data_IF_327618703824
#
_entry.id   IF_327618703824
#
_cell.length_a   1.000
_cell.length_b   1.000
_cell.length_c   1.000
_cell.angle_alpha   90.00
_cell.angle_beta   90.00
_cell.angle_gamma   90.00
#
_symmetry.space_group_name_H-M   'P 1'
#
loop_
_entity.id
_entity.type
_entity.pdbx_description
1 polymer ?
#
# COMPACT_ATOMS: atom_id res chain seq x y z
N UNK A 1 16.38 29.52 -8.56
CA UNK A 1 15.10 29.34 -9.51
C UNK A 1 14.20 27.97 -9.55
N UNK A 2 12.97 28.05 -8.47
CA UNK A 2 12.01 27.30 -7.80
C UNK A 2 11.82 26.28 -9.21
N UNK A 3 12.23 25.03 -8.91
CA UNK A 3 11.50 23.96 -9.38
C UNK A 3 10.41 23.03 -8.59
N UNK A 4 10.27 23.74 -7.35
CA UNK A 4 9.16 23.37 -6.84
C UNK A 4 7.90 23.66 -6.49
N UNK A 5 7.25 23.78 -7.88
CA UNK A 5 6.12 24.00 -8.14
C UNK A 5 4.80 22.94 -9.06
N UNK A 6 5.42 21.95 -9.08
CA UNK A 6 4.11 21.14 -9.70
C UNK A 6 4.39 20.27 -8.93
N UNK A 7 3.07 20.20 -7.65
CA UNK A 7 2.49 19.50 -6.49
C UNK A 7 0.73 19.26 -7.55
N UNK A 8 0.58 19.25 -8.60
CA UNK A 8 -1.14 19.34 -8.97
C UNK A 8 -1.52 17.99 -9.98
N UNK A 9 -1.00 17.16 -10.50
CA UNK A 9 -1.40 16.10 -10.87
C UNK A 9 -0.84 14.95 -10.89
N UNK A 10 -0.65 14.56 -9.73
CA UNK A 10 -0.85 13.20 -9.60
C UNK A 10 -1.96 12.55 -8.69
N UNK A 11 -2.67 11.91 -9.56
CA UNK A 11 -4.18 10.64 -8.86
C UNK A 11 -3.96 10.73 -7.05
N UNK A 12 -4.07 11.77 -6.40
CA UNK A 12 -3.80 11.44 -4.98
C UNK A 12 -4.40 10.12 -4.19
N UNK A 13 -5.21 9.72 -4.93
CA UNK A 13 -5.75 7.94 -4.31
C UNK A 13 -5.40 6.85 -4.23
N UNK A 14 -4.01 6.61 -5.00
CA UNK A 14 -2.87 6.05 -5.54
C UNK A 14 -1.47 5.97 -4.73
N UNK A 15 -0.83 7.03 -3.83
CA UNK A 15 -0.01 6.99 -3.29
C UNK A 15 -0.01 6.52 -2.17
N UNK A 16 0.65 5.31 -1.67
CA UNK A 16 0.70 4.97 -0.44
C UNK A 16 0.54 5.68 0.55
N UNK A 17 0.17 6.87 1.50
CA UNK A 17 0.55 7.99 2.32
C UNK A 17 2.29 8.08 2.98
N UNK A 18 2.23 6.62 3.14
CA UNK A 18 3.94 6.49 3.57
C UNK A 18 4.39 5.17 3.16
N UNK A 19 4.88 5.29 1.99
CA UNK A 19 5.97 4.83 1.39
C UNK A 19 7.39 4.93 1.45
N UNK A 20 8.20 4.90 1.97
CA UNK A 20 9.68 5.29 2.25
C UNK A 20 10.98 3.96 2.01
N UNK A 21 11.85 4.57 1.40
CA UNK A 21 13.16 3.97 1.47
C UNK A 21 14.40 4.65 2.43
N UNK A 22 15.06 4.12 2.89
CA UNK A 22 16.20 4.72 3.72
C UNK A 22 17.69 3.53 4.32
N UNK A 23 18.63 3.84 4.22
CA UNK A 23 19.78 2.86 4.24
C UNK A 23 20.36 3.76 5.01
N UNK A 24 21.17 2.75 6.23
CA UNK A 24 21.83 2.92 7.09
C UNK A 24 23.32 2.26 7.85
N UNK A 25 24.44 2.50 7.97
CA UNK A 25 25.80 2.05 8.18
C UNK A 25 25.93 1.49 9.79
N UNK A 26 26.10 0.72 10.36
CA UNK A 26 25.93 -0.10 11.87
C UNK A 26 27.38 -0.02 11.95
N UNK A 27 27.78 0.46 12.82
CA UNK A 27 29.41 -0.24 13.35
C UNK A 27 28.71 -1.82 14.01
N UNK A 28 29.85 -2.53 14.49
CA UNK A 28 29.51 -3.65 15.34
C UNK A 28 29.30 -3.17 16.43
N UNK A 29 28.13 -3.93 17.29
CA UNK A 29 27.95 -3.98 18.57
C UNK A 29 27.23 -2.44 19.26
N UNK A 30 26.63 -1.78 17.67
CA UNK A 30 25.61 -0.65 17.45
C UNK A 30 24.08 -1.39 17.60
N UNK A 31 22.88 -1.09 18.39
CA UNK A 31 21.79 -1.16 18.25
C UNK A 31 20.78 -0.67 17.32
N UNK A 32 19.50 -0.93 17.12
CA UNK A 32 18.77 -0.17 16.55
C UNK A 32 17.17 -1.10 16.98
N UNK A 33 16.37 -0.47 16.67
CA UNK A 33 14.71 -0.61 16.69
C UNK A 33 14.18 -0.39 15.37
N UNK A 34 13.10 -0.63 15.51
CA UNK A 34 11.60 -0.83 14.32
C UNK A 34 11.19 0.62 15.58
N UNK A 35 10.75 1.73 14.80
CA UNK A 35 10.02 2.85 15.69
C UNK A 35 8.93 2.97 15.20
N UNK A 36 8.11 3.06 13.57
CA UNK A 36 7.19 2.87 13.37
C UNK A 36 6.28 2.18 13.78
N UNK A 37 5.54 1.39 14.42
CA UNK A 37 4.38 0.35 14.53
C UNK A 37 3.69 -0.10 13.98
N UNK A 38 2.98 1.60 12.85
CA UNK A 38 1.98 1.57 12.05
C UNK A 38 2.24 0.78 10.45
N UNK A 39 3.89 0.48 10.25
CA UNK A 39 4.36 -0.01 9.46
C UNK A 39 4.71 -0.85 8.49
N UNK A 40 4.56 -1.92 7.53
CA UNK A 40 5.32 -3.04 7.23
C UNK A 40 6.56 -2.48 7.16
N UNK A 41 8.08 -3.31 7.16
CA UNK A 41 9.08 -3.19 7.02
C UNK A 41 9.55 -4.49 6.09
N UNK A 42 9.96 -3.99 5.06
CA UNK A 42 11.22 -5.42 4.33
C UNK A 42 13.06 -4.37 4.79
N UNK A 43 13.39 -5.50 5.32
CA UNK A 43 14.70 -5.27 5.81
C UNK A 43 15.94 -6.13 5.26
N UNK A 44 16.49 -5.43 4.48
CA UNK A 44 17.88 -5.97 3.27
C UNK A 44 18.97 -5.88 4.40
N UNK A 45 19.90 -7.31 4.52
CA UNK A 45 21.16 -6.30 4.49
C UNK A 45 21.79 -6.55 3.54
N UNK A 46 22.85 -4.91 3.10
CA UNK A 46 23.20 -5.42 1.89
C UNK A 46 24.79 -5.72 2.36
N UNK A 47 25.48 -5.82 3.15
CA UNK A 47 26.70 -5.90 3.89
C UNK A 47 26.69 -6.22 5.29
N UNK A 48 27.48 -7.12 5.79
CA UNK A 48 27.98 -7.25 7.38
C UNK A 48 27.10 -8.71 7.89
N UNK A 49 26.65 -8.20 8.94
CA UNK A 49 25.66 -9.35 9.81
C UNK A 49 24.80 -8.84 11.09
N UNK A 50 23.58 -9.17 11.07
CA UNK A 50 23.07 -8.71 12.16
C UNK A 50 22.01 -9.40 12.80
N UNK A 51 21.67 -9.62 14.09
CA UNK A 51 20.98 -10.33 14.77
C UNK A 51 19.76 -9.59 15.55
N UNK A 52 18.56 -10.37 14.90
CA UNK A 52 17.22 -9.73 15.45
C UNK A 52 16.28 -10.33 16.20
N UNK A 53 15.56 -9.89 16.70
CA UNK A 53 14.77 -10.23 18.32
C UNK A 53 13.01 -9.56 17.75
N UNK A 54 12.07 -10.24 17.87
CA UNK A 54 10.78 -10.12 17.81
C UNK A 54 9.91 -10.61 18.72
N UNK A 55 8.74 -10.18 18.60
CA UNK A 55 7.26 -11.13 19.02
C UNK A 55 6.99 -12.29 18.24
N UNK A 56 7.68 -12.34 16.92
CA UNK A 56 7.44 -13.33 16.10
C UNK A 56 8.16 -14.66 15.75
N UNK A 57 9.46 -14.12 16.40
CA UNK A 57 10.56 -14.95 16.70
C UNK A 57 11.59 -14.74 17.45
N UNK A 58 12.39 -15.23 18.12
CA UNK A 58 13.28 -15.71 19.12
C UNK A 58 14.18 -14.71 19.09
N UNK A 59 15.41 -15.22 18.19
CA UNK A 59 16.43 -15.19 17.35
C UNK A 59 16.55 -14.96 16.23
N UNK A 60 16.75 -14.19 14.69
CA UNK A 60 17.08 -14.61 14.23
C UNK A 60 18.49 -13.55 13.19
N UNK A 61 19.42 -14.77 12.68
CA UNK A 61 20.78 -14.09 11.73
C UNK A 61 20.23 -13.51 10.59
N UNK A 62 20.18 -12.08 10.06
CA UNK A 62 20.16 -11.44 8.84
C UNK A 62 21.67 -10.95 8.53
N UNK A 63 21.76 -11.90 7.75
CA UNK A 63 23.33 -11.65 6.62
C UNK A 63 23.54 -11.22 5.48
N UNK A 64 24.52 -10.52 4.77
CA UNK A 64 24.55 -9.90 3.57
C UNK A 64 23.32 -10.79 2.59
N UNK A 65 22.95 -10.12 1.46
CA UNK A 65 22.48 -10.73 0.60
C UNK A 65 20.42 -11.30 1.08
N UNK A 66 20.71 -11.24 2.56
CA UNK A 66 19.18 -11.59 3.13
C UNK A 66 18.10 -10.65 2.99
N UNK A 67 16.93 -10.94 2.92
CA UNK A 67 15.91 -10.27 3.13
C UNK A 67 15.18 -10.83 4.18
N UNK A 68 14.19 -9.70 5.57
CA UNK A 68 13.59 -9.94 6.00
C UNK A 68 12.10 -9.36 5.46
N UNK A 69 11.26 -9.81 6.55
CA UNK A 69 9.63 -9.14 6.35
C UNK A 69 9.34 -8.94 8.01
N UNK A 70 8.77 -7.90 8.10
CA UNK A 70 8.13 -7.63 9.82
C UNK A 70 6.90 -6.86 9.11
N UNK A 71 5.88 -7.62 9.91
CA UNK A 71 4.82 -6.55 9.60
C UNK A 71 4.16 -5.47 10.44
N UNK A 72 3.41 -5.03 10.46
CA UNK A 72 3.01 -3.73 11.10
C UNK A 72 2.57 -4.29 12.40
N UNK A 73 2.79 -3.75 13.34
CA UNK A 73 2.65 -3.85 14.70
C UNK A 73 3.62 -4.87 15.66
N UNK A 74 4.78 -5.49 14.62
CA UNK A 74 6.09 -6.37 15.38
C UNK A 74 6.53 -5.21 15.58
N UNK A 75 7.24 -5.57 16.75
CA UNK A 75 8.65 -4.63 17.29
C UNK A 75 9.79 -5.78 17.36
N UNK A 76 10.80 -4.81 17.06
CA UNK A 76 12.27 -5.31 16.54
C UNK A 76 13.12 -5.12 16.95
N UNK A 77 13.51 -6.05 17.30
CA UNK A 77 15.46 -5.38 18.02
C UNK A 77 16.41 -5.67 17.29
N UNK A 78 17.12 -5.33 16.92
CA UNK A 78 18.37 -5.81 15.78
C UNK A 78 19.87 -5.49 17.27
N UNK A 79 20.89 -6.05 16.51
CA UNK A 79 22.09 -5.84 17.34
C UNK A 79 23.17 -5.87 16.27
N UNK A 80 23.89 -5.57 15.95
CA UNK A 80 24.89 -5.22 14.84
C UNK A 80 26.00 -6.28 15.29
N UNK A 81 26.49 -7.20 14.65
CA UNK A 81 27.18 -8.46 14.56
C UNK A 81 28.29 -8.01 14.08
N UNK A 82 28.83 -8.01 13.17
CA UNK A 82 29.34 -7.33 11.87
C UNK A 82 29.04 -5.71 11.18
N UNK A 83 30.05 -5.46 11.28
CA UNK A 83 29.65 -4.02 10.81
C UNK A 83 28.66 -3.95 9.45
N UNK A 84 27.78 -3.23 9.39
CA UNK A 84 26.65 -3.66 8.50
C UNK A 84 25.54 -2.20 7.61
N UNK A 85 25.63 -2.85 6.75
CA UNK A 85 24.94 -1.81 5.77
C UNK A 85 23.66 -2.24 5.03
N UNK A 86 22.15 -1.69 5.93
CA UNK A 86 21.28 -2.07 6.18
C UNK A 86 20.28 -1.34 5.19
N UNK A 87 19.47 -1.57 4.56
CA UNK A 87 18.52 -1.29 3.98
C UNK A 87 17.25 -1.41 4.15
N UNK A 88 16.20 0.01 4.50
CA UNK A 88 15.01 -0.65 4.96
C UNK A 88 14.04 0.01 3.72
N UNK A 89 12.89 -0.82 3.84
CA UNK A 89 11.42 0.08 2.79
C UNK A 89 10.69 -0.04 4.03
N UNK A 90 9.82 0.84 4.19
CA UNK A 90 8.69 1.08 4.90
C UNK A 90 7.28 1.17 4.25
N UNK A 91 6.20 0.53 4.74
CA UNK A 91 4.94 0.82 3.60
C UNK A 91 3.49 -0.01 4.67
N UNK A 92 2.69 0.77 4.46
CA UNK A 92 1.33 0.61 5.19
C UNK A 92 0.39 -0.04 3.71
N UNK A 93 -0.61 -0.88 3.92
CA UNK A 93 -1.64 -1.97 3.05
C UNK A 93 -2.67 -1.28 2.99
N UNK A 94 -2.53 0.37 3.26
CA UNK A 94 -3.74 0.91 3.45
C UNK A 94 -4.74 1.30 1.73
N UNK A 95 -3.91 1.34 0.47
CA UNK A 95 -4.22 1.19 -0.95
C UNK A 95 -3.62 0.90 -1.74
N UNK A 96 -3.79 -0.94 -2.62
CA UNK A 96 -3.23 -1.24 -3.43
C UNK A 96 -4.10 -1.47 -4.43
N UNK A 97 -3.79 -1.49 -5.77
CA UNK A 97 -4.64 -1.93 -6.68
C UNK A 97 -4.74 -3.53 -7.11
N UNK A 98 -5.50 -3.74 -7.10
CA UNK A 98 -5.06 -5.80 -6.93
C UNK A 98 -3.91 -6.28 -8.12
N UNK A 99 -3.88 -5.18 -9.61
CA UNK A 99 -2.52 -6.04 -9.51
C UNK A 99 -1.04 -5.30 -9.29
N UNK A 100 -1.66 -5.13 -8.69
CA UNK A 100 -0.08 -4.13 -7.58
C UNK A 100 0.28 -4.57 -6.37
N UNK A 101 -0.48 -4.98 -5.80
CA UNK A 101 -0.34 -5.91 -4.56
C UNK A 101 0.10 -7.19 -4.24
N UNK A 102 0.85 -7.09 -3.51
CA UNK A 102 1.64 -8.58 -3.05
C UNK A 102 0.35 -9.46 -2.83
N UNK A 103 -0.55 -9.35 -1.74
CA UNK A 103 -1.64 -10.04 -1.32
C UNK A 103 -2.53 -10.37 -2.24
N UNK A 104 -2.93 -9.50 -3.08
CA UNK A 104 -3.48 -9.78 -3.92
C UNK A 104 -2.61 -11.27 -5.17
N UNK A 105 -1.49 -10.97 -5.62
CA UNK A 105 -1.05 -11.69 -5.93
C UNK A 105 -1.00 -13.26 -5.56
N UNK A 106 -0.61 -12.85 -4.06
CA UNK A 106 -0.46 -14.25 -2.98
C UNK A 106 -1.95 -15.29 -3.05
N UNK A 107 -2.77 -14.18 -3.24
CA UNK A 107 -4.53 -15.14 -3.07
C UNK A 107 -4.79 -15.39 -4.81
N UNK A 108 -4.42 -14.65 -5.81
CA UNK A 108 -5.06 -15.59 -7.11
C UNK A 108 -4.23 -16.68 -7.28
N UNK A 109 -2.88 -17.18 -6.39
CA UNK A 109 -1.87 -18.01 -6.65
C UNK A 109 -2.15 -19.39 -5.83
N UNK A 110 -3.83 -19.17 -4.74
CA UNK A 110 -3.70 -20.07 -3.90
C UNK A 110 -3.57 -21.41 -4.47
N UNK A 111 -2.74 -22.59 -3.73
CA UNK A 111 -3.26 -23.42 -3.97
C UNK A 111 -3.64 -24.16 -2.64
N UNK A 112 -4.40 -25.20 -2.77
CA UNK A 112 -5.04 -25.89 -1.78
C UNK A 112 -3.65 -26.50 -0.73
N UNK A 113 -3.41 -25.21 0.43
CA UNK A 113 -2.31 -26.10 1.44
C UNK A 113 -2.53 -26.63 2.58
N UNK A 114 -1.84 -27.87 2.29
CA UNK A 114 -1.82 -29.36 3.40
C UNK A 114 -2.01 -27.92 4.63
N UNK A 115 -3.00 -27.93 5.81
CA UNK A 115 -2.36 -27.55 6.82
C UNK A 115 -1.75 -27.90 7.76
N UNK A 116 -0.76 -28.59 7.53
CA UNK A 116 0.01 -29.09 8.68
C UNK A 116 1.87 -28.09 8.66
N UNK A 117 1.73 -27.53 7.84
CA UNK A 117 3.02 -26.76 7.81
C UNK A 117 2.97 -26.01 8.80
N UNK A 118 4.22 -26.01 9.70
CA UNK A 118 3.74 -25.03 11.12
C UNK A 118 4.64 -23.20 10.80
N UNK A 119 3.90 -22.52 10.68
CA UNK A 119 4.24 -21.25 10.98
C UNK A 119 5.69 -20.73 10.82
N UNK A 120 7.00 -21.23 9.74
CA UNK A 120 7.83 -20.69 10.37
C UNK A 120 8.30 -19.41 9.38
N UNK A 121 8.78 -18.24 10.35
CA UNK A 121 9.24 -17.05 9.89
C UNK A 121 10.04 -17.35 8.66
N UNK A 122 10.27 -16.55 7.72
CA UNK A 122 10.79 -17.44 6.75
C UNK A 122 11.73 -15.54 6.05
N UNK A 123 13.22 -16.09 5.68
CA UNK A 123 13.73 -15.18 5.39
C UNK A 123 14.01 -15.64 3.40
N UNK A 124 14.17 -14.55 2.69
CA UNK A 124 14.67 -14.48 1.57
C UNK A 124 15.89 -14.73 1.37
N UNK A 125 16.76 -15.10 0.39
CA UNK A 125 17.59 -14.65 -0.28
C UNK A 125 17.70 -14.15 -1.45
N UNK A 126 18.80 -12.97 -1.55
CA UNK A 126 18.04 -11.95 -2.47
C UNK A 126 18.57 -12.11 -3.98
N UNK A 127 17.79 -12.25 -5.04
CA UNK A 127 17.81 -12.34 -6.27
C UNK A 127 18.57 -11.53 -6.52
N UNK A 128 19.95 -11.94 -7.36
CA UNK A 128 20.58 -10.86 -8.24
C UNK A 128 19.92 -9.32 -8.49
N UNK A 129 19.15 -9.57 -9.44
CA UNK A 129 17.83 -8.60 -9.49
C UNK A 129 17.53 -7.82 -8.68
N UNK A 130 17.03 -8.17 -7.80
CA UNK A 130 16.84 -7.66 -6.13
C UNK A 130 17.99 -6.57 -5.82
N UNK A 131 18.95 -7.49 -5.55
CA UNK A 131 20.37 -6.81 -5.07
C UNK A 131 20.62 -5.64 -5.72
N UNK A 132 20.68 -5.32 -7.26
CA UNK A 132 20.62 -4.10 -8.27
C UNK A 132 19.43 -3.20 -8.16
N UNK A 133 18.22 -3.52 -7.84
CA UNK A 133 17.24 -2.80 -7.35
C UNK A 133 17.96 -2.25 -5.80
N UNK A 134 18.38 -2.79 -5.43
CA UNK A 134 18.44 -2.03 -3.89
C UNK A 134 19.89 -1.35 -3.69
N UNK A 135 20.79 -1.77 -4.76
CA UNK A 135 21.81 -0.54 -4.82
C UNK A 135 21.12 0.89 -5.41
N UNK A 136 20.63 0.71 -6.95
CA UNK A 136 19.53 1.71 -7.21
C UNK A 136 18.97 2.85 -6.15
N UNK A 137 18.47 2.19 -4.59
CA UNK A 137 18.02 2.68 -4.30
C UNK A 137 18.80 3.66 -3.35
N UNK A 138 20.11 2.38 -3.04
CA UNK A 138 21.10 3.85 -2.28
C UNK A 138 21.79 4.83 -3.17
N UNK A 139 21.92 4.28 -4.29
CA UNK A 139 22.03 5.31 -5.17
C UNK A 139 21.74 6.66 -4.99
N UNK A 140 19.93 6.86 -5.20
CA UNK A 140 19.21 7.87 -5.03
C UNK A 140 19.15 8.48 -3.51
N UNK A 141 19.08 7.31 -2.30
CA UNK A 141 19.33 7.92 -0.78
C UNK A 141 20.03 8.95 -1.04
N UNK A 142 21.55 8.53 -1.60
CA UNK A 142 23.28 9.35 -1.55
C UNK A 142 23.24 10.48 -2.39
N UNK A 143 22.49 10.40 -3.46
CA UNK A 143 22.22 11.62 -4.04
C UNK A 143 21.41 12.56 -3.77
N UNK A 144 20.13 12.05 -2.23
CA UNK A 144 18.79 12.93 -1.60
C UNK A 144 17.95 13.45 -2.88
N UNK A 145 17.91 12.42 -4.10
CA UNK A 145 16.82 12.90 -4.79
C UNK A 145 15.20 11.92 -4.94
N UNK A 146 15.24 11.23 -3.91
CA UNK A 146 14.31 10.36 -3.03
C UNK A 146 12.87 11.43 -2.74
N UNK A 147 11.60 11.62 -3.90
CA UNK A 147 10.66 12.09 -3.24
C UNK A 147 9.52 10.65 -3.24
N UNK A 148 8.02 11.78 -2.86
CA UNK A 148 7.42 10.75 -2.91
C UNK A 148 6.79 9.81 -3.50
N UNK A 149 6.95 10.32 -5.05
CA UNK A 149 6.43 9.06 -6.13
C UNK A 149 7.36 8.92 -6.16
N UNK A 150 8.57 8.82 -6.53
CA UNK A 150 9.58 7.85 -6.80
C UNK A 150 10.07 6.67 -6.36
N UNK A 151 9.63 7.07 -4.46
CA UNK A 151 9.31 6.18 -3.65
C UNK A 151 8.18 5.05 -3.37
N UNK A 152 7.02 5.79 -4.08
CA UNK A 152 5.72 4.65 -4.78
C UNK A 152 6.06 4.04 -6.15
N UNK A 153 6.66 4.57 -7.19
CA UNK A 153 7.12 3.61 -8.20
C UNK A 153 8.42 2.76 -7.38
N UNK A 154 8.82 2.92 -6.81
CA UNK A 154 10.40 2.02 -6.11
C UNK A 154 9.57 1.15 -5.29
N UNK A 155 8.34 1.17 -4.56
CA UNK A 155 7.89 0.17 -3.73
C UNK A 155 6.83 -1.28 -5.20
N UNK A 156 6.40 -0.03 -5.79
CA UNK A 156 5.46 -1.00 -7.24
C UNK A 156 6.70 -1.95 -8.08
N UNK A 157 7.69 -1.79 -8.54
CA UNK A 157 8.96 -2.30 -9.15
C UNK A 157 8.93 -2.97 -8.01
N UNK A 158 9.76 -2.86 -6.54
CA UNK A 158 10.10 -3.99 -5.67
C UNK A 158 9.13 -4.79 -5.81
N UNK A 159 7.78 -4.97 -5.33
CA UNK A 159 6.65 -5.91 -5.29
C UNK A 159 6.51 -6.48 -6.89
N UNK A 160 6.76 -6.21 -7.93
CA UNK A 160 6.60 -6.95 -9.29
C UNK A 160 7.89 -7.50 -9.37
N UNK A 161 9.14 -7.24 -8.86
CA UNK A 161 10.27 -7.89 -9.18
C UNK A 161 10.11 -9.22 -7.97
N UNK A 162 9.94 -9.03 -6.38
CA UNK A 162 9.83 -10.12 -6.23
C UNK A 162 8.33 -11.01 -6.26
N UNK A 163 7.46 -11.12 -7.04
CA UNK A 163 6.72 -11.49 -7.78
C UNK A 163 7.18 -12.38 -9.12
N UNK A 164 7.87 -11.83 -9.47
CA UNK A 164 8.55 -12.39 -11.17
C UNK A 164 9.80 -13.33 -10.31
N UNK A 165 10.62 -12.90 -9.54
CA UNK A 165 11.54 -13.62 -9.11
C UNK A 165 11.44 -14.90 -7.97
N UNK A 166 10.78 -15.10 -7.62
CA UNK A 166 10.69 -15.90 -6.05
C UNK A 166 9.15 -16.76 -6.22
N UNK A 167 8.94 -18.29 -6.29
CA UNK A 167 7.78 -18.79 -6.26
C UNK A 167 6.68 -18.37 -5.10
N UNK A 168 5.93 -18.19 -5.73
CA UNK A 168 4.56 -17.76 -4.88
C UNK A 168 4.43 -18.83 -3.41
N UNK A 169 4.83 -19.64 -3.19
CA UNK A 169 4.97 -20.43 -1.86
C UNK A 169 5.51 -19.92 -1.01
N UNK A 170 7.22 -19.38 -1.80
CA UNK A 170 8.09 -18.82 -0.88
C UNK A 170 8.29 -17.25 -0.47
N UNK A 171 7.03 -17.04 -1.17
CA UNK A 171 6.68 -15.45 -1.20
C UNK A 171 5.49 -15.36 -0.20
N UNK A 172 5.04 -16.40 0.43
CA UNK A 172 3.84 -16.97 1.14
C UNK A 172 4.26 -17.15 2.51
N UNK A 173 5.42 -17.53 2.39
CA UNK A 173 5.71 -18.16 3.71
C UNK A 173 6.64 -16.91 4.00
N UNK A 174 7.54 -15.63 3.26
CA UNK A 174 7.65 -14.66 3.32
C UNK A 174 7.29 -13.70 4.30
N UNK A 175 5.86 -13.29 3.19
CA UNK A 175 4.56 -12.46 3.55
C UNK A 175 3.81 -13.36 5.48
N UNK A 176 3.85 -14.45 5.34
CA UNK A 176 3.07 -15.29 6.03
C UNK A 176 2.29 -14.14 7.17
N UNK A 177 3.70 -13.26 8.38
CA UNK A 177 3.31 -12.57 9.50
C UNK A 177 2.16 -11.81 8.72
N UNK A 178 1.96 -10.92 7.72
CA UNK A 178 0.87 -10.22 6.70
C UNK A 178 -0.04 -11.10 6.76
N UNK A 179 -0.16 -12.17 6.32
CA UNK A 179 -1.11 -12.66 5.71
C UNK A 179 -1.95 -14.07 6.57
N UNK A 180 -1.56 -13.63 7.98
CA UNK A 180 -1.56 -14.78 8.90
C UNK A 180 -3.40 -15.17 8.89
N UNK A 181 -3.94 -16.83 8.91
CA UNK A 181 -4.84 -17.34 8.71
C UNK A 181 -5.97 -16.87 8.39
N UNK A 182 -6.28 -14.89 8.10
CA UNK A 182 -6.65 -14.38 7.37
C UNK A 182 -6.22 -13.22 7.03
N UNK A 183 -5.96 -12.86 5.56
CA UNK A 183 -6.05 -11.69 4.94
C UNK A 183 -6.81 -10.65 5.77
N UNK A 184 -6.42 -9.51 5.88
CA UNK A 184 -6.94 -8.69 6.77
C UNK A 184 -8.49 -8.50 5.99
N UNK A 185 -9.66 -8.52 6.44
CA UNK A 185 -10.99 -8.35 5.93
C UNK A 185 -10.94 -6.64 4.84
N UNK A 186 -10.40 -6.11 5.82
CA UNK A 186 -9.97 -4.99 5.07
C UNK A 186 -9.19 -4.47 3.73
N UNK A 187 -8.57 -5.73 3.48
CA UNK A 187 -7.20 -5.41 2.50
C UNK A 187 -8.26 -6.14 1.28
N UNK A 188 -9.15 -6.88 1.36
CA UNK A 188 -9.92 -8.23 0.39
C UNK A 188 -10.77 -6.96 0.28
N UNK A 189 -11.57 -6.29 0.87
CA UNK A 189 -12.24 -4.96 0.70
C UNK A 189 -11.69 -3.93 -0.55
N UNK A 190 -10.70 -3.73 0.45
CA UNK A 190 -10.19 -2.55 -0.72
C UNK A 190 -9.85 -3.16 -2.20
N UNK A 191 -9.50 -4.05 -1.95
CA UNK A 191 -9.19 -4.51 -3.77
C UNK A 191 -9.94 -4.76 -4.28
N UNK A 192 -11.54 -4.99 -3.98
CA UNK A 192 -12.70 -5.52 -4.86
C UNK A 192 -13.35 -3.97 -4.86
N UNK A 193 -13.88 -2.87 -3.91
CA UNK A 193 -14.82 -2.03 -3.52
C UNK A 193 -14.67 -1.68 -5.06
N UNK A 194 -14.11 -0.94 -6.11
CA UNK A 194 -13.80 -0.14 -7.28
C UNK A 194 -14.38 -1.25 -8.53
N UNK A 195 -14.54 -2.48 -8.06
CA UNK A 195 -15.54 -2.97 -9.26
C UNK A 195 -16.78 -3.49 -8.69
N UNK A 196 -17.47 -3.30 -7.54
CA UNK A 196 -18.39 -3.54 -7.41
C UNK A 196 -19.77 -1.84 -7.33
N UNK A 197 -20.41 -2.14 -7.13
CA UNK A 197 -21.43 -0.89 -7.50
C UNK A 197 -22.72 -1.48 -6.25
N UNK A 198 -22.48 -2.62 -5.72
CA UNK A 198 -23.39 -3.10 -4.94
C UNK A 198 -22.79 -3.81 -3.55
N UNK A 199 -23.23 -3.38 -2.34
CA UNK A 199 -23.04 -4.46 -1.40
C UNK A 199 -22.98 -5.95 -1.80
N UNK A 200 -23.90 -6.72 -2.41
CA UNK A 200 -24.22 -7.74 -2.84
C UNK A 200 -22.77 -8.27 -3.54
N UNK A 201 -22.44 -7.67 -4.32
CA UNK A 201 -21.27 -7.80 -5.53
C UNK A 201 -20.11 -7.72 -4.74
N UNK A 202 -19.84 -6.25 -3.85
CA UNK A 202 -18.97 -6.63 -3.07
C UNK A 202 -18.30 -7.68 -2.31
N UNK A 203 -19.49 -8.04 -1.51
CA UNK A 203 -19.66 -9.53 -0.96
C UNK A 203 -19.13 -10.56 -1.59
N UNK A 204 -19.81 -10.73 -2.58
CA UNK A 204 -19.26 -11.95 -3.99
C UNK A 204 -18.02 -11.83 -3.84
N UNK A 205 -17.32 -10.63 -4.51
CA UNK A 205 -15.89 -10.26 -4.93
C UNK A 205 -15.04 -10.60 -3.68
N UNK A 206 -15.51 -10.44 -2.16
CA UNK A 206 -14.74 -10.35 -1.20
C UNK A 206 -14.89 -12.14 -0.86
N UNK A 207 -15.68 -13.44 -1.61
CA UNK A 207 -15.89 -14.57 -1.23
C UNK A 207 -16.59 -14.65 -0.07
N UNK A 208 -17.31 -13.62 0.71
CA UNK A 208 -18.52 -13.78 1.98
C UNK A 208 -19.90 -14.03 1.30
N UNK A 209 -20.79 -14.94 2.17
CA UNK A 209 -22.18 -14.09 2.25
C UNK A 209 -22.69 -12.46 2.20
N UNK A 210 -23.55 -12.34 2.09
CA UNK A 210 -23.52 -10.84 2.46
C UNK A 210 -23.73 -10.45 4.14
N UNK A 211 -24.91 -11.64 4.29
CA UNK A 211 -25.07 -11.63 5.80
C UNK A 211 -23.57 -11.49 6.80
N UNK A 212 -22.30 -12.46 6.57
CA UNK A 212 -21.13 -12.32 7.06
C UNK A 212 -20.73 -11.50 6.87
N UNK A 213 -20.58 -10.63 5.14
CA UNK A 213 -19.78 -9.26 5.34
C UNK A 213 -19.93 -8.60 5.97
N UNK A 214 -21.34 -7.95 5.90
CA UNK A 214 -21.97 -6.83 6.53
C UNK A 214 -21.26 -6.89 8.22
N UNK A 215 -21.65 -7.96 8.23
CA UNK A 215 -21.42 -7.80 9.69
C UNK A 215 -19.50 -8.03 10.20
N UNK A 216 -18.65 -8.23 9.59
CA UNK A 216 -17.36 -7.98 9.35
C UNK A 216 -16.80 -6.67 8.88
N UNK A 217 -17.58 -6.13 7.75
CA UNK A 217 -17.54 -5.08 7.65
C UNK A 217 -17.84 -4.02 8.46
N UNK A 218 -18.95 -4.21 8.72
CA UNK A 218 -19.46 -3.16 10.54
C UNK A 218 -18.26 -2.89 11.58
N UNK A 219 -17.76 -4.09 11.99
CA UNK A 219 -16.61 -4.41 13.14
C UNK A 219 -15.13 -3.79 12.24
N UNK A 220 -14.84 -4.16 11.45
CA UNK A 220 -13.47 -3.61 10.96
C UNK A 220 -13.75 -2.19 10.38
N UNK A 221 -14.69 -0.99 9.78
CA UNK A 221 -15.03 -0.07 9.29
C UNK A 221 -15.60 0.64 9.83
N UNK A 222 -16.37 0.18 11.04
CA UNK A 222 -17.40 1.24 11.88
C UNK A 222 -18.19 1.86 11.10
N UNK A 223 -18.57 1.41 9.67
CA UNK A 223 -19.96 2.35 9.40
C UNK A 223 -20.70 0.69 8.31
N UNK A 224 -21.63 1.35 7.79
CA UNK A 224 -22.11 -0.20 6.91
C UNK A 224 -21.60 0.25 5.22
N UNK A 225 -21.65 -1.32 4.84
CA UNK A 225 -20.47 -1.38 3.17
C UNK A 225 -21.33 -0.26 2.53
N UNK A 226 -23.01 0.22 2.58
CA UNK A 226 -23.23 1.37 1.34
C UNK A 226 -22.96 2.40 2.06
N UNK A 227 -23.15 3.25 2.73
CA UNK A 227 -22.56 4.32 3.65
C UNK A 227 -20.81 4.58 2.95
N UNK A 228 -20.08 3.21 3.11
CA UNK A 228 -18.72 3.83 2.92
C UNK A 228 -18.56 3.31 1.62
N UNK A 229 -19.30 2.50 0.57
CA UNK A 229 -19.35 3.13 -0.99
C UNK A 229 -19.62 4.08 -1.08
N UNK A 230 -20.88 5.25 -1.11
CA UNK A 230 -21.18 5.91 -1.04
C UNK A 230 -19.74 7.09 -1.31
N UNK A 231 -19.32 7.15 0.07
CA UNK A 231 -18.51 7.94 0.98
C UNK A 231 -17.70 7.71 -0.19
N UNK A 232 -16.88 6.38 -0.85
CA UNK A 232 -16.01 6.23 -1.79
C UNK A 232 -15.99 6.59 -3.62
N UNK A 233 -17.30 6.56 -3.43
CA UNK A 233 -17.48 7.20 -4.89
C UNK A 233 -17.75 8.74 -5.01
N UNK A 234 -18.29 9.26 -3.68
CA UNK A 234 -18.10 10.72 -3.57
C UNK A 234 -16.56 11.10 -3.80
N UNK A 235 -15.89 10.68 -2.88
CA UNK A 235 -14.19 11.27 -2.80
C UNK A 235 -13.89 10.76 -4.36
N UNK A 236 -14.07 10.08 -5.44
CA UNK A 236 -13.84 10.42 -6.63
C UNK A 236 -14.52 11.09 -7.84
N UNK A 237 -15.74 11.23 -7.41
CA UNK A 237 -16.20 12.57 -8.05
C UNK A 237 -15.60 13.54 -7.80
N UNK A 238 -15.34 13.99 -6.67
CA UNK A 238 -14.51 15.53 -5.95
C UNK A 238 -13.17 15.01 -6.80
N UNK A 239 -12.23 14.14 -7.08
CA UNK A 239 -11.31 13.74 -7.40
C UNK A 239 -11.68 14.63 -8.77
N UNK A 240 -12.65 13.59 -9.47
CA UNK A 240 -12.85 13.85 -11.06
C UNK A 240 -13.47 15.58 -11.60
N UNK A 241 -14.18 16.07 -10.35
CA UNK A 241 -14.05 17.42 -10.42
C UNK A 241 -12.74 18.16 -10.31
N UNK A 242 -12.25 17.99 -9.83
CA UNK A 242 -10.97 18.90 -9.75
C UNK A 242 -10.26 18.98 -11.14
N UNK A 243 -10.49 17.95 -11.66
CA UNK A 243 -9.85 17.67 -13.07
C UNK A 243 -10.41 18.74 -14.23
N UNK A 244 -10.02 19.89 -14.14
CA UNK A 244 -11.10 21.18 -14.67
C UNK A 244 -11.08 20.75 -16.63
N UNK A 245 -10.44 20.05 -16.72
CA UNK A 245 -10.27 19.76 -18.12
C UNK A 245 -11.58 18.14 -18.53
N UNK A 246 -12.21 18.21 -17.56
CA UNK A 246 -12.89 16.65 -17.79
C UNK A 246 -14.33 17.12 -18.14
N UNK A 247 -15.05 17.14 -18.65
CA UNK A 247 -16.46 17.69 -19.22
C UNK A 247 -17.22 16.64 -18.19
N UNK A 248 -18.41 17.51 -17.48
CA UNK A 248 -19.24 16.86 -17.16
C UNK A 248 -20.36 15.11 -17.31
N UNK A 249 -20.66 15.35 -18.59
CA UNK A 249 -21.04 14.14 -18.94
C UNK A 249 -19.74 12.58 -19.27
N UNK A 250 -18.48 12.92 -19.03
CA UNK A 250 -17.81 12.05 -18.83
C UNK A 250 -17.81 11.32 -17.52
N UNK A 251 -17.94 11.83 -16.59
CA UNK A 251 -17.94 11.84 -14.70
C UNK A 251 -19.30 11.04 -14.88
N UNK A 252 -20.44 11.73 -15.57
CA UNK A 252 -22.12 10.70 -15.50
C UNK A 252 -21.67 9.80 -16.22
N UNK A 253 -21.20 9.44 -17.12
CA UNK A 253 -20.93 7.83 -17.85
C UNK A 253 -20.32 7.01 -17.01
N UNK A 254 -18.86 7.63 -16.88
CA UNK A 254 -17.92 6.80 -15.66
C UNK A 254 -18.76 6.31 -14.44
N UNK A 255 -19.26 7.04 -13.59
CA UNK A 255 -19.90 7.02 -12.60
C UNK A 255 -21.68 6.15 -12.47
N UNK A 256 -21.83 5.73 -13.94
CA UNK A 256 -23.29 5.44 -14.19
C UNK A 256 -24.58 5.87 -13.39
N UNK A 257 -24.36 7.45 -13.06
CA UNK A 257 -25.68 7.98 -13.20
C UNK A 257 -26.50 8.13 -14.81
N UNK A 258 -27.84 7.63 -14.11
CA UNK A 258 -29.13 7.70 -15.25
C UNK A 258 -29.03 9.10 -15.73
N UNK A 259 -28.55 9.98 -15.34
CA UNK A 259 -29.05 11.41 -15.05
C UNK A 259 -28.50 12.89 -15.22
N UNK A 260 -28.12 13.67 -15.70
CA UNK A 260 -27.43 14.87 -15.06
C UNK A 260 -27.85 15.57 -13.84
N UNK A 261 -29.40 15.22 -13.86
CA UNK A 261 -30.24 16.04 -12.89
C UNK A 261 -29.61 15.04 -11.36
N UNK A 262 -29.16 13.47 -11.94
CA UNK A 262 -29.34 12.67 -10.61
C UNK A 262 -27.74 12.76 -10.20
N UNK A 263 -27.02 13.05 -10.97
CA UNK A 263 -25.46 13.58 -10.69
C UNK A 263 -25.69 14.69 -9.79
N UNK A 264 -26.02 15.77 -10.87
CA UNK A 264 -26.47 17.11 -9.90
C UNK A 264 -26.89 16.66 -7.91
N UNK A 265 -27.86 15.83 -7.80
CA UNK A 265 -28.74 15.60 -6.61
C UNK A 265 -27.41 14.62 -6.09
N UNK A 266 -26.69 14.26 -6.42
CA UNK A 266 -25.55 13.14 -5.85
C UNK A 266 -25.00 13.94 -5.07
N UNK A 267 -24.26 15.26 -6.03
CA UNK A 267 -23.23 16.14 -5.92
C UNK A 267 -23.82 17.36 -4.49
N UNK A 268 -24.71 17.85 -4.78
CA UNK A 268 -25.45 18.18 -3.45
C UNK A 268 -25.44 17.85 -2.22
N UNK A 269 -25.87 16.22 -2.41
CA UNK A 269 -26.19 15.26 -1.04
C UNK A 269 -24.74 14.91 -0.02
N UNK A 270 -23.83 14.63 -0.94
CA UNK A 270 -22.54 13.89 -0.46
C UNK A 270 -21.42 14.97 -0.59
N UNK A 271 -21.35 16.35 -1.47
CA UNK A 271 -20.42 16.80 -1.29
C UNK A 271 -20.38 18.28 -1.18
N UNK A 272 -21.66 18.53 -0.97
CA UNK A 272 -22.47 20.07 -0.32
C UNK A 272 -22.67 20.79 -1.21
N UNK A 273 -22.25 21.01 -2.63
CA UNK A 273 -22.82 22.05 -3.34
C UNK A 273 -22.95 21.00 -5.27
N UNK A 274 -23.28 21.47 -5.79
CA UNK A 274 -23.38 21.52 -7.38
C UNK A 274 -22.25 21.16 -7.60
N UNK A 275 -22.08 20.24 -8.80
CA UNK A 275 -20.59 19.60 -9.49
C UNK A 275 -20.02 21.60 -10.12
N UNK A 276 -20.60 22.08 -11.01
CA UNK A 276 -19.96 23.52 -11.30
C UNK A 276 -19.79 24.09 -10.43
N UNK A 277 -20.45 24.49 -9.06
CA UNK A 277 -20.22 25.17 -8.21
C UNK A 277 -18.37 24.13 -7.33
N UNK A 278 -18.79 22.82 -6.94
CA UNK A 278 -17.55 22.41 -6.70
C UNK A 278 -16.32 22.61 -7.34
N UNK A 279 -16.60 22.34 -9.17
CA UNK A 279 -15.39 22.94 -9.52
C UNK A 279 -14.82 24.38 -9.26
N UNK A 280 -15.54 25.12 -9.74
CA UNK A 280 -15.03 26.62 -9.43
C UNK A 280 -14.56 26.65 -7.91
N UNK A 281 -14.68 26.35 -6.72
CA UNK A 281 -14.42 26.17 -5.58
C UNK A 281 -12.89 26.03 -5.39
N UNK A 282 -12.52 24.54 -6.19
CA UNK A 282 -11.55 24.18 -6.33
C UNK A 282 -10.45 24.55 -7.14
N UNK A 283 -10.90 25.50 -8.47
CA UNK A 283 -9.99 26.40 -9.57
C UNK A 283 -9.88 27.54 -8.38
N UNK A 284 -10.47 28.66 -8.16
CA UNK A 284 -10.48 29.46 -7.22
C UNK A 284 -9.32 29.22 -6.16
N UNK A 285 -9.27 28.28 -5.47
CA UNK A 285 -8.20 27.63 -4.06
C UNK A 285 -7.10 27.08 -4.76
N UNK A 286 -7.18 26.30 -5.97
CA UNK A 286 -5.42 26.60 -7.23
C UNK A 286 -4.64 27.57 -7.79
N UNK A 287 -5.64 28.95 -7.52
CA UNK A 287 -4.96 30.08 -7.73
C UNK A 287 -4.34 30.24 -6.72
N UNK A 288 -2.71 30.55 -6.37
CA UNK A 288 -2.36 31.31 -5.63
C UNK A 288 -2.19 32.62 -5.71
N UNK A 289 -2.70 33.62 -4.61
CA UNK A 289 -2.59 34.94 -4.31
C UNK A 289 -1.50 35.16 -5.16
N UNK A 290 -1.25 36.37 -6.10
CA UNK A 290 -0.59 36.85 -7.12
C UNK A 290 0.19 37.91 -5.89
N UNK A 291 1.70 37.05 -6.54
CA UNK A 291 2.72 38.06 -6.44
C UNK A 291 4.06 37.87 -7.12
#
# INVERSE_FOLDING_TARGET
MNILRTRKHLPCDEIPDNCHFASRCYRQGETFVTTDKGMNYIIFCREGKVHLTSSLFSRETLRAGEILFLPRMADCRAEVAEESLVVFHTFNNTVCRPEECILSYLYTHKKPVNDKVQTYYCKLSAHRVIITFMESICHYLADNTGDLLLWHLKHKELIRLLSRYYPADELRRFFHPMTGESVPFRSIVLSHYRKANSTGELAELCGYSVQTFQRMFKKEFDTTVYQWLIRKRAEHIRYRLSQTFIPFTEIIDEFNFSSPQHFNGFCKKYLGDTPGNLRKTMEDSAEPDGY
#
